data_IF_200249019784
#
_entry.id   IF_200249019784
#
_cell.length_a   1.000
_cell.length_b   1.000
_cell.length_c   1.000
_cell.angle_alpha   90.00
_cell.angle_beta   90.00
_cell.angle_gamma   90.00
#
_symmetry.space_group_name_H-M   'P 1'
#
loop_
_entity.id
_entity.type
_entity.pdbx_description
1 polymer ?
#
# COMPACT_ATOMS: atom_id res chain seq x y z
N UNK A 1 -12.91 -4.15 52.01
CA UNK A 1 -12.34 -2.49 51.28
C UNK A 1 -10.61 -2.95 50.20
N UNK A 2 -10.15 -4.26 50.51
CA UNK A 2 -9.18 -4.40 49.67
C UNK A 2 -9.89 -5.35 48.27
N UNK A 3 -10.35 -6.19 48.18
CA UNK A 3 -11.56 -6.89 46.85
C UNK A 3 -11.80 -6.03 46.02
N UNK A 4 -12.37 -4.45 46.55
CA UNK A 4 -13.04 -3.77 45.64
C UNK A 4 -11.95 -2.88 44.88
N UNK A 5 -10.61 -2.82 45.86
CA UNK A 5 -9.68 -1.94 45.40
C UNK A 5 -8.89 -2.70 44.32
N UNK A 6 -8.75 -4.50 44.29
CA UNK A 6 -7.88 -5.14 43.46
C UNK A 6 -9.02 -4.87 42.15
N UNK A 7 -10.19 -5.27 42.56
CA UNK A 7 -10.80 -5.08 40.98
C UNK A 7 -10.88 -3.55 40.17
N UNK A 8 -10.92 -2.83 40.93
CA UNK A 8 -10.93 -1.29 40.52
C UNK A 8 -9.39 -1.23 39.98
N UNK A 9 -8.41 -1.79 40.45
CA UNK A 9 -7.09 -2.21 39.38
C UNK A 9 -7.31 -2.59 38.68
N UNK A 10 -8.01 -4.18 38.89
CA UNK A 10 -7.89 -4.87 37.41
C UNK A 10 -8.72 -3.80 36.44
N UNK A 11 -9.42 -3.46 36.17
CA UNK A 11 -10.86 -3.20 35.50
C UNK A 11 -9.81 -1.68 34.70
N UNK A 12 -9.19 -1.06 35.76
CA UNK A 12 -8.34 0.33 35.07
C UNK A 12 -6.52 -0.19 34.80
N UNK A 13 -6.14 -1.76 34.86
CA UNK A 13 -5.36 -2.23 33.71
C UNK A 13 -5.71 -2.69 32.19
N UNK A 14 -7.15 -2.92 32.59
CA UNK A 14 -8.00 -3.88 30.82
C UNK A 14 -8.23 -2.55 30.66
N UNK A 15 -8.37 -1.19 30.66
CA UNK A 15 -8.92 -0.57 29.75
C UNK A 15 -7.35 0.63 29.26
N UNK A 16 -6.68 0.42 30.03
CA UNK A 16 -4.81 0.66 29.65
C UNK A 16 -4.28 -0.66 28.50
N UNK A 17 -4.44 -1.17 28.67
CA UNK A 17 -3.99 -2.40 27.45
C UNK A 17 -5.10 -2.66 26.54
N UNK A 18 -6.56 -1.51 26.14
CA UNK A 18 -7.31 -2.03 25.07
C UNK A 18 -7.27 -0.66 24.23
N UNK A 19 -6.28 -0.37 24.43
CA UNK A 19 -6.14 1.01 23.44
C UNK A 19 -4.57 0.62 22.29
N UNK A 20 -4.81 -0.42 21.61
CA UNK A 20 -3.99 -0.54 20.26
C UNK A 20 -5.35 -1.98 19.69
N UNK A 21 -5.76 -1.14 18.46
CA UNK A 21 -4.83 -1.29 16.92
C UNK A 21 -6.00 -0.41 16.47
N UNK A 22 -5.80 0.83 15.92
CA UNK A 22 -6.41 1.52 14.34
C UNK A 22 -5.61 0.96 13.23
N UNK A 23 -5.78 -0.64 13.06
CA UNK A 23 -5.20 -0.70 11.58
C UNK A 23 -5.61 0.27 10.56
N UNK A 24 -5.05 0.52 10.05
CA UNK A 24 -5.54 1.70 9.10
C UNK A 24 -6.31 0.78 7.48
N UNK A 25 -7.31 1.75 7.28
CA UNK A 25 -8.97 0.68 7.14
C UNK A 25 -8.38 0.69 5.90
N UNK A 26 -7.46 1.01 5.27
CA UNK A 26 -6.84 0.22 3.88
C UNK A 26 -6.09 -1.14 3.94
N UNK A 27 -5.39 -0.85 5.11
CA UNK A 27 -4.59 -2.14 5.04
C UNK A 27 -5.44 -3.35 5.56
N UNK A 28 -6.63 -2.90 6.54
CA UNK A 28 -7.26 -4.17 6.11
C UNK A 28 -8.19 -4.86 5.76
N UNK A 29 -7.98 -4.14 3.79
CA UNK A 29 -9.07 -4.28 3.23
C UNK A 29 -7.98 -5.79 2.43
N UNK A 30 -9.11 -6.76 2.12
CA UNK A 30 -8.39 -8.27 1.73
C UNK A 30 -7.99 -7.96 0.38
N UNK A 31 -9.09 -7.17 -0.70
CA UNK A 31 -8.37 -7.10 -1.97
C UNK A 31 -7.62 -6.69 -2.11
N UNK A 32 -6.82 -5.36 -1.39
CA UNK A 32 -5.62 -4.50 -1.45
C UNK A 32 -4.26 -5.80 -0.64
N UNK A 33 -4.79 -6.72 0.31
CA UNK A 33 -3.52 -7.81 0.80
C UNK A 33 -3.36 -8.71 -0.18
N UNK A 34 -4.59 -9.32 -1.09
CA UNK A 34 -4.53 -9.58 -2.19
C UNK A 34 -3.68 -9.59 -3.49
N UNK A 35 -3.96 -8.02 -4.21
CA UNK A 35 -3.60 -7.50 -4.85
C UNK A 35 -2.02 -7.49 -4.49
N UNK A 36 -1.37 -7.07 -3.30
CA UNK A 36 -0.04 -6.51 -3.02
C UNK A 36 0.61 -7.96 -3.05
N UNK A 37 0.05 -9.06 -2.28
CA UNK A 37 0.76 -10.71 -2.18
C UNK A 37 0.67 -11.34 -3.48
N UNK A 38 -0.37 -10.79 -4.58
CA UNK A 38 0.29 -11.28 -5.79
C UNK A 38 1.54 -10.62 -6.65
N UNK A 39 1.44 -9.49 -6.25
CA UNK A 39 2.48 -8.36 -7.08
C UNK A 39 3.28 -8.49 -6.41
N UNK A 40 3.90 -8.99 -5.37
CA UNK A 40 5.02 -9.53 -4.92
C UNK A 40 5.27 -10.72 -5.30
N UNK A 41 4.70 -11.15 -5.49
CA UNK A 41 4.90 -12.92 -6.22
C UNK A 41 5.40 -12.61 -7.88
N UNK A 42 4.57 -12.00 -8.69
CA UNK A 42 4.38 -12.21 -9.85
C UNK A 42 5.00 -10.83 -10.92
N UNK A 43 5.52 -9.84 -9.76
CA UNK A 43 6.03 -8.39 -10.42
C UNK A 43 4.89 -7.87 -11.25
N UNK A 44 3.68 -8.14 -11.36
CA UNK A 44 3.35 -7.67 -12.07
C UNK A 44 1.59 -6.96 -11.79
N UNK A 45 1.27 -6.05 -12.42
CA UNK A 45 -0.32 -5.76 -11.75
C UNK A 45 -1.15 -5.89 -13.11
N UNK A 46 -2.06 -6.48 -13.19
CA UNK A 46 -2.44 -6.67 -14.85
C UNK A 46 -1.56 -6.37 -16.05
N UNK A 47 -1.67 -5.58 -16.91
CA UNK A 47 -1.04 -5.24 -17.71
C UNK A 47 0.66 -4.63 -17.46
N UNK A 48 0.94 -3.81 -16.16
CA UNK A 48 1.99 -3.44 -15.58
C UNK A 48 3.08 -4.11 -14.47
N UNK A 49 4.18 -4.68 -14.76
CA UNK A 49 5.13 -4.90 -14.38
C UNK A 49 5.85 -4.52 -13.82
N UNK A 50 6.75 -4.34 -13.06
CA UNK A 50 7.92 -3.91 -11.97
C UNK A 50 9.10 -4.16 -12.67
N UNK A 51 9.97 -3.51 -13.19
CA UNK A 51 11.69 -4.75 -13.05
C UNK A 51 12.06 -5.08 -11.91
N UNK A 52 12.12 -3.61 -11.12
CA UNK A 52 12.28 -4.24 -9.49
C UNK A 52 12.04 -5.32 -8.91
N UNK A 53 10.83 -6.32 -9.12
CA UNK A 53 10.40 -7.29 -8.76
C UNK A 53 10.75 -8.49 -9.18
N UNK A 54 11.98 -8.94 -8.76
CA UNK A 54 12.59 -10.14 -9.83
C UNK A 54 12.24 -11.07 -8.73
N UNK A 55 11.42 -12.04 -8.91
CA UNK A 55 11.20 -13.14 -8.75
C UNK A 55 10.52 -14.30 -10.12
N UNK A 56 9.82 -13.92 -10.91
CA UNK A 56 9.37 -14.75 -12.20
C UNK A 56 8.72 -13.76 -13.31
N UNK A 57 9.91 -13.06 -13.93
CA UNK A 57 9.85 -12.69 -15.30
C UNK A 57 11.08 -12.85 -15.89
N UNK A 58 11.21 -13.85 -17.12
CA UNK A 58 11.62 -14.15 -18.34
C UNK A 58 11.62 -12.95 -18.86
N UNK A 59 12.89 -11.88 -19.38
CA UNK A 59 12.99 -10.97 -19.85
C UNK A 59 12.19 -10.46 -20.92
N UNK A 60 10.64 -10.34 -20.55
CA UNK A 60 9.88 -9.75 -21.88
C UNK A 60 10.32 -8.06 -21.77
N UNK A 61 11.89 -8.05 -22.97
CA UNK A 61 12.51 -7.08 -23.49
C UNK A 61 11.54 -6.19 -23.94
N UNK A 62 11.05 -4.78 -23.62
CA UNK A 62 10.01 -3.84 -23.40
C UNK A 62 10.69 -3.48 -25.07
N UNK A 63 10.76 -4.15 -25.92
CA UNK A 63 10.91 -3.34 -27.53
C UNK A 63 10.26 -3.88 -28.34
N UNK A 64 9.03 -3.22 -28.07
CA UNK A 64 7.81 -2.88 -28.71
C UNK A 64 7.04 -1.62 -28.72
N UNK A 65 7.49 -0.74 -27.58
CA UNK A 65 6.71 0.65 -27.07
C UNK A 65 7.31 1.57 -27.66
N UNK A 66 6.58 2.72 -28.02
CA UNK A 66 7.63 3.70 -28.04
C UNK A 66 8.68 4.24 -26.52
N UNK A 67 9.90 4.96 -27.07
CA UNK A 67 10.81 5.19 -26.25
C UNK A 67 10.41 6.27 -25.07
N UNK A 68 9.29 6.55 -25.05
CA UNK A 68 9.06 6.98 -23.90
C UNK A 68 8.28 6.40 -22.44
N UNK A 69 8.33 5.24 -23.17
CA UNK A 69 7.87 3.96 -21.84
C UNK A 69 8.35 3.72 -20.65
N UNK A 70 9.96 3.89 -21.86
CA UNK A 70 10.97 3.25 -20.56
C UNK A 70 10.95 4.59 -19.53
N UNK A 71 10.99 3.70 -17.93
CA UNK A 71 10.81 4.80 -16.96
C UNK A 71 12.31 5.17 -16.81
N UNK A 72 11.85 7.40 -16.96
CA UNK A 72 12.88 8.11 -17.66
C UNK A 72 13.71 7.66 -16.03
N UNK A 73 15.34 7.56 -16.08
CA UNK A 73 16.63 7.61 -15.30
C UNK A 73 16.44 7.65 -14.07
N UNK A 74 15.29 9.43 -14.18
CA UNK A 74 14.95 9.56 -12.82
C UNK A 74 14.34 9.14 -11.83
N UNK A 75 13.74 7.72 -12.18
CA UNK A 75 13.06 7.65 -11.64
C UNK A 75 14.24 5.89 -10.90
N UNK A 76 14.80 5.66 -11.99
CA UNK A 76 15.72 4.66 -11.41
C UNK A 76 16.90 5.51 -10.13
N UNK A 77 16.92 6.46 -9.73
CA UNK A 77 17.55 7.36 -9.12
C UNK A 77 16.94 7.29 -7.24
N UNK A 78 15.64 7.49 -7.44
CA UNK A 78 14.68 6.79 -6.22
C UNK A 78 14.58 5.23 -6.23
N UNK A 79 15.23 4.72 -5.53
CA UNK A 79 15.22 3.07 -5.56
C UNK A 79 13.91 2.94 -4.81
N UNK A 80 13.19 2.66 -5.63
CA UNK A 80 11.44 1.69 -4.63
C UNK A 80 11.66 0.27 -4.98
N UNK A 81 11.69 -0.04 -3.77
CA UNK A 81 11.60 -1.09 -3.51
C UNK A 81 10.38 -1.99 -4.26
N UNK A 82 10.26 -3.65 -4.62
CA UNK A 82 9.30 -4.04 -5.36
C UNK A 82 7.82 -4.18 -4.77
N UNK A 83 8.10 -3.73 -2.83
CA UNK A 83 6.85 -4.14 -1.99
C UNK A 83 6.18 -2.66 -2.27
N UNK A 84 6.90 -1.67 -1.97
CA UNK A 84 6.47 -0.51 -2.49
C UNK A 84 5.69 0.01 -3.90
N UNK A 85 6.01 -0.37 -4.56
CA UNK A 85 5.22 0.19 -6.15
C UNK A 85 4.39 -0.59 -5.77
N UNK A 86 4.31 -1.86 -5.66
CA UNK A 86 3.41 -2.82 -5.32
C UNK A 86 2.26 -2.42 -4.89
N UNK A 87 2.79 -2.04 -3.35
CA UNK A 87 1.62 -1.66 -2.38
C UNK A 87 0.70 0.03 -3.11
N UNK A 88 1.65 1.07 -3.73
CA UNK A 88 1.48 2.19 -4.12
C UNK A 88 0.50 1.53 -5.34
N UNK A 89 0.52 0.91 -6.31
CA UNK A 89 -0.30 0.30 -7.74
C UNK A 89 -1.61 -0.32 -6.58
N UNK A 90 -1.86 -1.34 -6.15
CA UNK A 90 -2.72 -2.08 -5.27
C UNK A 90 -3.61 -0.66 -4.34
N UNK A 91 -3.07 0.29 -3.77
CA UNK A 91 -3.25 1.17 -3.31
C UNK A 91 -4.30 1.88 -4.37
N UNK A 92 -3.83 2.52 -5.44
CA UNK A 92 -4.51 3.54 -6.68
C UNK A 92 -5.60 2.79 -6.98
N UNK A 93 -5.60 1.49 -7.26
CA UNK A 93 -6.23 0.55 -7.85
C UNK A 93 -7.94 0.45 -7.07
N UNK A 94 -7.73 0.50 -5.57
CA UNK A 94 -8.81 0.63 -4.78
C UNK A 94 -9.37 1.83 -4.64
N UNK A 95 -8.99 2.94 -4.66
CA UNK A 95 -8.97 4.05 -4.74
C UNK A 95 -10.03 4.91 -6.10
N UNK A 96 -9.02 4.25 -6.93
CA UNK A 96 -10.54 4.40 -8.25
C UNK A 96 -11.59 3.93 -7.96
N UNK A 97 -11.39 2.54 -7.65
CA UNK A 97 -13.06 1.82 -7.57
C UNK A 97 -14.01 2.48 -6.89
N UNK A 98 -13.44 2.71 -5.41
CA UNK A 98 -14.05 3.96 -4.64
C UNK A 98 -14.25 5.16 -5.14
N UNK A 99 -13.66 5.75 -5.75
CA UNK A 99 -13.71 6.67 -6.73
C UNK A 99 -15.17 6.87 -7.50
N UNK A 100 -15.07 5.92 -8.32
CA UNK A 100 -16.23 5.19 -9.20
C UNK A 100 -18.10 5.00 -8.35
N UNK A 101 -17.27 4.71 -7.30
CA UNK A 101 -18.73 4.07 -6.30
C UNK A 101 -19.62 5.31 -5.59
N UNK A 102 -18.41 5.75 -5.56
CA UNK A 102 -18.86 7.08 -4.59
C UNK A 102 -18.49 6.95 -3.08
N UNK A 103 -17.53 5.85 -2.77
CA UNK A 103 -17.07 6.00 -1.39
C UNK A 103 -16.01 6.62 -1.55
N UNK A 104 -15.46 7.28 0.20
CA UNK A 104 -14.45 8.46 -0.18
C UNK A 104 -13.64 7.75 0.46
N UNK A 105 -12.15 8.35 0.20
CA UNK A 105 -10.95 7.44 -0.07
C UNK A 105 -10.75 7.32 1.51
N UNK A 106 -9.73 6.28 1.67
CA UNK A 106 -9.02 5.67 2.83
C UNK A 106 -7.55 5.64 3.20
N UNK A 107 -7.04 5.98 3.97
CA UNK A 107 -6.05 5.61 4.72
C UNK A 107 -5.33 4.27 4.45
N UNK A 108 -3.68 4.24 3.50
CA UNK A 108 -3.08 3.06 3.74
C UNK A 108 -1.48 3.02 4.47
N UNK A 109 -1.18 2.44 4.97
CA UNK A 109 0.00 2.49 5.91
C UNK A 109 0.23 3.81 6.30
N UNK A 110 -0.77 4.18 7.67
CA UNK A 110 -0.70 5.45 7.99
C UNK A 110 -1.05 7.19 6.81
N UNK A 111 -1.17 6.59 5.52
CA UNK A 111 -0.95 8.02 4.46
C UNK A 111 -2.06 7.73 3.61
N UNK A 112 -2.26 9.39 3.13
CA UNK A 112 -3.86 9.40 2.12
C UNK A 112 -2.81 8.86 0.63
N UNK A 113 -3.99 8.58 -0.29
CA UNK A 113 -3.73 7.84 -1.61
C UNK A 113 -3.37 9.37 -2.25
N UNK A 114 -2.39 9.70 -2.20
CA UNK A 114 -1.57 10.88 -2.97
C UNK A 114 -1.17 9.97 -4.59
N UNK A 115 -1.79 11.01 -5.33
CA UNK A 115 -0.79 10.59 -6.69
C UNK A 115 0.09 11.15 -7.19
N UNK A 116 1.43 10.52 -7.38
CA UNK A 116 2.62 10.90 -7.52
C UNK A 116 2.17 11.57 -9.13
N UNK A 117 3.09 13.01 -9.13
CA UNK A 117 3.63 13.77 -10.63
C UNK A 117 4.77 13.69 -10.35
N UNK A 118 5.56 12.90 -11.80
CA UNK A 118 6.89 13.09 -11.90
C UNK A 118 7.82 12.55 -11.16
N UNK A 119 7.50 11.56 -10.20
CA UNK A 119 8.13 10.54 -9.44
C UNK A 119 8.12 11.93 -8.08
N UNK A 120 7.88 12.82 -7.93
CA UNK A 120 7.74 13.56 -6.61
C UNK A 120 5.93 13.37 -5.97
N UNK A 121 5.95 13.40 -4.69
CA UNK A 121 4.64 13.40 -3.63
C UNK A 121 3.58 14.87 -4.16
N UNK A 122 2.92 15.16 -4.55
CA UNK A 122 2.36 16.73 -4.56
C UNK A 122 1.92 17.01 -3.04
N UNK A 123 2.63 18.35 -2.92
CA UNK A 123 2.71 19.05 -2.13
C UNK A 123 1.59 18.87 -1.06
N UNK A 124 1.09 18.07 0.04
CA UNK A 124 0.43 18.59 0.91
C UNK A 124 -0.36 19.59 1.04
#
# INVERSE_FOLDING_TARGET
>A
MGLFHRLMCYSALLLFLGRTLGAASGDADPIYKTCVEKCEKTGCIEDQCFNNCNFASNKKKLSEGPWYLQDPFYLQWKEWDCRGDCRYRCMLSREEVRLRTGEKPIKYHGKWPLRRLFGIQEPA
#
